data_IF_572365620933
#
_entry.id   IF_572365620933
#
_cell.length_a   1.000
_cell.length_b   1.000
_cell.length_c   1.000
_cell.angle_alpha   90.00
_cell.angle_beta   90.00
_cell.angle_gamma   90.00
#
_symmetry.space_group_name_H-M   'P 1'
#
loop_
_entity.id
_entity.type
_entity.pdbx_description
1 polymer ?
#
# COMPACT_ATOMS: atom_id res chain seq x y z
N UNK A 1 -72.90 -65.02 32.18
CA UNK A 1 -72.35 -64.05 31.32
C UNK A 1 -72.02 -62.86 31.60
N UNK A 2 -71.27 -62.62 31.96
CA UNK A 2 -70.66 -61.12 32.00
C UNK A 2 -69.56 -60.37 31.75
N UNK A 3 -67.89 -61.41 31.79
CA UNK A 3 -66.93 -61.05 31.64
C UNK A 3 -66.74 -61.20 30.57
N UNK A 4 -67.15 -61.56 28.86
CA UNK A 4 -66.53 -60.97 28.15
C UNK A 4 -66.76 -59.68 27.47
N UNK A 5 -67.94 -58.91 27.83
CA UNK A 5 -68.47 -57.84 27.30
C UNK A 5 -67.76 -56.67 27.94
N UNK A 6 -66.15 -56.79 28.87
CA UNK A 6 -65.78 -55.64 29.29
C UNK A 6 -64.35 -55.38 28.76
N UNK A 7 -63.58 -56.35 28.35
CA UNK A 7 -62.60 -56.32 27.29
C UNK A 7 -62.54 -56.00 26.32
N UNK A 8 -63.88 -55.90 25.12
CA UNK A 8 -63.44 -55.56 24.09
C UNK A 8 -63.73 -53.74 24.27
N UNK A 9 -64.46 -53.23 25.18
CA UNK A 9 -65.13 -51.79 25.14
C UNK A 9 -63.71 -51.36 25.84
N UNK A 10 -62.86 -52.03 26.72
CA UNK A 10 -61.78 -51.44 26.97
C UNK A 10 -60.23 -51.36 26.03
N UNK A 11 -60.47 -52.44 25.04
CA UNK A 11 -59.85 -52.65 23.49
C UNK A 11 -60.05 -51.78 22.38
N UNK A 12 -61.36 -50.84 22.75
CA UNK A 12 -61.64 -50.05 21.60
C UNK A 12 -61.47 -49.11 21.75
N UNK A 13 -61.69 -48.61 23.31
CA UNK A 13 -60.89 -46.81 23.98
C UNK A 13 -59.67 -46.91 24.10
N UNK A 14 -58.91 -48.05 24.51
CA UNK A 14 -57.19 -47.93 23.99
C UNK A 14 -56.84 -47.60 22.57
N UNK A 15 -57.74 -48.43 21.52
CA UNK A 15 -57.20 -48.10 20.48
C UNK A 15 -57.22 -47.05 19.48
N UNK A 16 -58.61 -46.16 19.74
CA UNK A 16 -58.60 -44.87 19.74
C UNK A 16 -57.91 -43.49 20.57
N UNK A 17 -57.73 -43.87 21.94
CA UNK A 17 -56.56 -43.13 22.40
C UNK A 17 -55.49 -43.26 22.05
N UNK A 18 -54.80 -43.90 21.11
CA UNK A 18 -53.56 -43.98 20.45
C UNK A 18 -54.01 -43.61 18.99
N UNK A 19 -54.98 -43.31 18.34
CA UNK A 19 -54.63 -42.51 17.24
C UNK A 19 -55.10 -41.91 17.37
N UNK A 20 -55.45 -40.76 18.41
CA UNK A 20 -55.63 -39.51 19.00
C UNK A 20 -54.00 -39.17 19.14
N UNK A 21 -53.20 -39.44 19.59
CA UNK A 21 -51.79 -39.57 20.17
C UNK A 21 -51.05 -39.14 18.68
N UNK A 22 -51.47 -39.92 17.72
CA UNK A 22 -50.57 -40.77 16.66
C UNK A 22 -50.75 -39.04 15.88
N UNK A 23 -52.17 -37.80 15.77
CA UNK A 23 -52.40 -37.12 14.63
C UNK A 23 -51.89 -35.82 15.04
N UNK A 24 -51.39 -35.83 16.31
CA UNK A 24 -51.99 -34.04 17.33
C UNK A 24 -50.30 -34.38 17.21
N UNK A 25 -49.04 -35.12 17.38
CA UNK A 25 -48.21 -34.67 16.97
C UNK A 25 -47.20 -34.08 15.61
N UNK A 26 -47.83 -33.11 15.36
CA UNK A 26 -46.73 -32.70 14.12
C UNK A 26 -45.97 -31.92 14.84
N UNK A 27 -45.10 -32.47 15.17
CA UNK A 27 -43.30 -32.05 15.60
C UNK A 27 -43.44 -30.86 15.08
N UNK A 28 -43.97 -29.20 15.46
CA UNK A 28 -43.34 -28.60 15.16
C UNK A 28 -41.97 -28.45 15.36
N UNK A 29 -41.49 -28.70 13.74
CA UNK A 29 -39.42 -28.57 13.87
C UNK A 29 -39.48 -27.15 13.57
N UNK A 30 -39.29 -26.73 14.88
CA UNK A 30 -38.55 -25.09 15.31
C UNK A 30 -37.20 -25.67 14.82
N UNK A 31 -36.46 -25.12 13.69
CA UNK A 31 -35.14 -24.78 13.47
C UNK A 31 -34.62 -24.37 14.77
N UNK A 32 -33.37 -24.98 14.66
CA UNK A 32 -32.40 -24.48 15.94
C UNK A 32 -32.07 -22.99 15.25
N UNK A 33 -31.77 -21.80 16.29
CA UNK A 33 -31.53 -20.61 16.12
C UNK A 33 -30.13 -20.49 15.26
N UNK A 34 -29.86 -20.46 14.07
CA UNK A 34 -28.64 -20.23 13.08
C UNK A 34 -27.67 -19.75 13.63
N UNK A 35 -26.17 -20.75 14.12
CA UNK A 35 -25.08 -20.15 14.49
C UNK A 35 -24.41 -19.48 13.67
N UNK A 36 -24.24 -18.37 14.45
CA UNK A 36 -23.18 -17.26 13.31
C UNK A 36 -21.99 -17.32 13.26
N UNK A 37 -21.45 -18.40 14.57
CA UNK A 37 -20.03 -18.62 14.76
C UNK A 37 -19.54 -19.71 14.13
N UNK A 38 -20.54 -20.55 13.71
CA UNK A 38 -19.73 -21.98 12.79
C UNK A 38 -20.64 -21.85 11.36
N UNK A 39 -21.57 -20.71 10.75
CA UNK A 39 -21.82 -20.47 10.12
C UNK A 39 -21.81 -19.54 8.97
N UNK A 40 -20.82 -17.99 9.68
CA UNK A 40 -20.81 -17.19 8.86
C UNK A 40 -20.57 -17.23 7.64
N UNK A 41 -21.30 -16.09 6.82
CA UNK A 41 -20.92 -15.71 5.37
C UNK A 41 -19.47 -15.60 4.96
N UNK A 42 -19.09 -15.84 4.19
CA UNK A 42 -17.47 -15.54 3.36
C UNK A 42 -18.18 -14.39 2.79
N UNK A 43 -17.10 -13.28 3.37
CA UNK A 43 -17.15 -12.32 2.12
C UNK A 43 -16.35 -11.54 1.60
N UNK A 44 -16.17 -11.56 -0.03
CA UNK A 44 -14.98 -10.97 -0.53
C UNK A 44 -15.01 -9.75 -1.59
N UNK A 45 -14.51 -8.91 -1.88
CA UNK A 45 -14.15 -7.81 -2.57
C UNK A 45 -13.57 -8.21 -3.88
N UNK A 46 -14.96 -7.96 -4.77
CA UNK A 46 -14.53 -8.39 -6.30
C UNK A 46 -14.38 -7.31 -7.32
N UNK A 47 -14.36 -6.04 -6.61
CA UNK A 47 -14.05 -4.95 -7.46
C UNK A 47 -13.80 -3.72 -6.75
N UNK A 48 -12.99 -3.07 -6.56
CA UNK A 48 -12.92 -1.70 -6.34
C UNK A 48 -12.26 -0.32 -7.59
N UNK A 49 -13.43 0.53 -7.68
CA UNK A 49 -12.99 1.70 -8.81
C UNK A 49 -12.58 2.45 -7.87
N UNK A 50 -11.47 3.00 -8.01
CA UNK A 50 -10.80 4.49 -7.77
C UNK A 50 -11.72 5.67 -8.13
N UNK A 51 -11.69 6.94 -6.97
CA UNK A 51 -12.36 8.12 -7.46
C UNK A 51 -11.38 8.94 -7.77
N UNK A 52 -11.59 9.94 -9.13
CA UNK A 52 -11.02 10.90 -9.16
C UNK A 52 -10.81 12.12 -7.91
N UNK A 53 -9.30 12.53 -7.53
CA UNK A 53 -9.20 13.75 -6.62
C UNK A 53 -10.37 14.17 -5.91
N UNK A 54 -10.67 13.77 -5.13
CA UNK A 54 -11.48 14.06 -4.07
C UNK A 54 -13.20 14.36 -4.39
N UNK A 55 -13.36 13.55 -5.21
CA UNK A 55 -14.60 13.23 -5.90
C UNK A 55 -15.19 11.94 -5.15
N UNK A 56 -16.55 11.79 -5.65
CA UNK A 56 -17.63 10.65 -5.15
C UNK A 56 -18.07 9.95 -6.32
N UNK A 57 -16.87 9.19 -7.22
CA UNK A 57 -16.86 8.60 -8.38
C UNK A 57 -16.81 7.18 -8.41
N UNK A 58 -16.20 6.69 -7.12
CA UNK A 58 -15.32 4.98 -6.52
C UNK A 58 -16.81 4.06 -6.62
N UNK A 59 -16.44 3.41 -6.75
CA UNK A 59 -17.15 2.09 -6.20
C UNK A 59 -16.42 1.28 -5.51
N UNK A 60 -17.52 0.34 -5.13
CA UNK A 60 -16.96 -1.39 -4.23
C UNK A 60 -18.24 -2.17 -4.67
N UNK A 61 -17.62 -3.43 -5.30
CA UNK A 61 -18.33 -4.60 -5.30
C UNK A 61 -18.31 -5.19 -4.49
N UNK A 62 -18.73 -6.63 -4.21
CA UNK A 62 -18.98 -7.52 -2.81
C UNK A 62 -19.65 -8.81 -3.71
N UNK A 63 -18.70 -9.72 -3.29
CA UNK A 63 -19.43 -11.32 -3.18
C UNK A 63 -19.62 -11.60 -1.87
N UNK A 64 -20.68 -11.91 -1.36
CA UNK A 64 -20.93 -12.91 -0.44
C UNK A 64 -21.33 -14.13 -0.26
N UNK A 65 -20.46 -15.28 0.09
CA UNK A 65 -21.00 -16.50 0.06
C UNK A 65 -21.50 -17.57 1.19
N UNK A 66 -22.50 -18.45 1.15
CA UNK A 66 -22.68 -18.90 2.45
C UNK A 66 -22.15 -20.44 2.05
N UNK A 67 -22.55 -21.37 3.27
CA UNK A 67 -22.86 -22.79 2.84
C UNK A 67 -23.95 -23.48 1.97
N UNK A 68 -25.08 -22.75 2.44
CA UNK A 68 -26.59 -22.92 2.14
C UNK A 68 -26.78 -22.25 1.06
N UNK A 69 -26.10 -21.46 0.01
CA UNK A 69 -26.21 -20.95 -0.70
C UNK A 69 -27.76 -19.79 -0.75
N UNK A 70 -27.42 -18.79 0.89
CA UNK A 70 -28.35 -18.16 1.13
C UNK A 70 -28.62 -16.78 0.50
N UNK A 71 -29.15 -16.19 0.35
CA UNK A 71 -29.54 -14.34 -0.23
C UNK A 71 -29.08 -13.82 0.86
N UNK A 72 -28.26 -12.97 0.11
CA UNK A 72 -27.75 -12.02 1.03
C UNK A 72 -28.36 -10.49 1.00
N UNK A 73 -28.06 -9.28 1.82
CA UNK A 73 -28.08 -8.25 1.42
C UNK A 73 -26.88 -7.39 2.55
N UNK A 74 -26.70 -6.08 1.56
CA UNK A 74 -25.38 -5.69 1.89
C UNK A 74 -25.20 -4.18 2.32
N UNK A 75 -24.44 -3.73 3.05
CA UNK A 75 -24.19 -2.54 3.69
C UNK A 75 -22.79 -1.59 3.78
N UNK A 76 -22.81 -0.42 3.99
CA UNK A 76 -21.66 0.77 4.04
C UNK A 76 -21.60 0.99 5.92
N UNK A 77 -23.04 0.87 6.40
CA UNK A 77 -22.76 1.36 7.88
C UNK A 77 -23.38 0.45 8.79
N UNK A 78 -23.40 -0.74 8.03
CA UNK A 78 -24.11 -1.77 9.07
C UNK A 78 -25.45 -1.85 9.97
N UNK A 79 -26.44 -0.49 9.22
CA UNK A 79 -27.66 -0.51 9.50
C UNK A 79 -28.98 -0.30 8.65
N UNK A 80 -28.16 0.24 7.39
CA UNK A 80 -29.20 0.40 5.96
C UNK A 80 -28.36 -0.69 4.98
N UNK A 81 -29.50 -1.77 4.90
CA UNK A 81 -29.16 -2.87 4.09
C UNK A 81 -29.73 -2.89 2.56
N UNK A 82 -29.40 -3.53 1.51
CA UNK A 82 -29.74 -3.26 0.18
C UNK A 82 -29.68 -4.68 -0.58
N UNK A 83 -30.36 -4.78 -1.52
CA UNK A 83 -30.12 -6.27 -2.51
C UNK A 83 -28.98 -6.11 -2.96
N UNK A 84 -28.53 -4.89 -3.69
CA UNK A 84 -27.66 -4.74 -4.60
C UNK A 84 -26.09 -5.01 -3.96
N UNK A 85 -25.15 -5.92 -4.51
CA UNK A 85 -23.63 -5.85 -3.92
C UNK A 85 -22.91 -4.80 -4.42
N UNK A 86 -23.60 -4.26 -5.21
CA UNK A 86 -22.50 -2.71 -5.80
C UNK A 86 -22.78 -1.63 -5.13
N UNK A 87 -22.01 -1.06 -4.42
CA UNK A 87 -22.25 0.58 -3.91
C UNK A 87 -21.13 1.67 -4.69
N UNK A 88 -21.81 2.68 -5.20
CA UNK A 88 -21.79 3.55 -6.42
C UNK A 88 -21.15 4.97 -5.92
N UNK A 89 -20.84 5.89 -6.47
CA UNK A 89 -20.53 7.52 -5.74
C UNK A 89 -19.89 7.40 -4.58
N UNK A 90 -18.99 6.44 -4.54
CA UNK A 90 -17.92 6.99 -3.01
C UNK A 90 -16.82 7.60 -3.44
N UNK A 91 -16.86 8.46 -2.03
CA UNK A 91 -15.30 9.47 -1.96
C UNK A 91 -14.28 8.20 -1.79
N UNK A 92 -12.99 8.60 -1.95
CA UNK A 92 -11.81 7.92 -1.48
C UNK A 92 -11.65 8.27 0.28
N UNK A 93 -11.72 6.96 0.51
CA UNK A 93 -11.58 6.54 2.15
C UNK A 93 -11.80 4.92 2.48
N UNK A 94 -11.50 4.85 3.38
CA UNK A 94 -11.81 3.06 4.29
C UNK A 94 -13.55 3.13 4.51
N UNK A 95 -14.24 1.94 3.69
CA UNK A 95 -15.43 1.31 4.10
C UNK A 95 -15.45 -0.02 4.87
N UNK A 96 -16.31 -0.15 5.76
CA UNK A 96 -16.23 -1.01 6.70
C UNK A 96 -17.96 -1.70 5.98
N UNK A 97 -17.51 -2.68 5.02
CA UNK A 97 -18.81 -3.26 4.24
C UNK A 97 -19.03 -4.39 4.90
N UNK A 98 -20.53 -4.54 4.34
CA UNK A 98 -21.50 -5.51 5.89
C UNK A 98 -21.74 -6.45 4.36
N UNK A 99 -22.06 -8.17 4.47
CA UNK A 99 -23.09 -8.96 4.10
C UNK A 99 -23.90 -9.39 5.25
N UNK A 100 -25.23 -9.28 5.13
CA UNK A 100 -26.14 -9.97 5.99
C UNK A 100 -26.63 -11.28 4.90
N UNK A 101 -26.69 -12.59 5.54
CA UNK A 101 -27.66 -13.55 5.37
C UNK A 101 -29.04 -13.66 5.39
N UNK A 102 -30.54 -13.83 4.87
CA UNK A 102 -31.90 -13.46 5.44
C UNK A 102 -31.89 -14.69 6.59
N UNK A 103 -30.70 -15.08 7.39
CA UNK A 103 -30.83 -15.70 9.06
C UNK A 103 -30.19 -14.76 10.27
N UNK A 104 -29.85 -13.51 9.72
CA UNK A 104 -29.23 -12.75 10.68
C UNK A 104 -27.78 -12.54 10.69
N UNK A 105 -27.16 -13.60 10.36
CA UNK A 105 -25.52 -13.48 10.55
C UNK A 105 -24.95 -12.91 9.63
N UNK A 106 -24.47 -11.76 9.91
CA UNK A 106 -23.68 -10.42 9.34
C UNK A 106 -22.04 -11.12 9.57
N UNK A 107 -21.39 -10.53 8.28
CA UNK A 107 -20.11 -10.54 8.42
C UNK A 107 -19.27 -9.17 7.80
N UNK A 108 -18.39 -8.85 7.81
CA UNK A 108 -17.86 -7.61 7.36
C UNK A 108 -16.34 -7.35 7.16
N UNK A 109 -15.46 -6.93 6.20
CA UNK A 109 -14.32 -6.51 5.62
C UNK A 109 -14.39 -5.04 5.55
N UNK A 110 -13.23 -4.89 5.72
CA UNK A 110 -12.52 -3.49 5.50
C UNK A 110 -12.34 -3.41 3.67
N UNK A 111 -12.78 -2.15 3.00
CA UNK A 111 -13.04 -1.80 1.77
C UNK A 111 -12.00 -0.46 1.57
N UNK A 112 -10.55 -0.15 0.93
CA UNK A 112 -10.35 1.08 0.63
C UNK A 112 -10.45 1.60 -0.64
N UNK A 113 -11.43 2.74 -0.67
CA UNK A 113 -11.69 3.24 -2.01
C UNK A 113 -9.95 4.21 -1.91
N UNK A 114 -9.31 4.26 -3.15
CA UNK A 114 -8.04 5.03 -3.43
C UNK A 114 -9.22 6.43 -3.85
N UNK A 115 -7.92 7.22 -3.86
CA UNK A 115 -7.82 8.48 -4.63
C UNK A 115 -6.84 8.58 -6.07
N UNK A 116 -7.39 8.48 -7.06
CA UNK A 116 -6.81 8.07 -8.35
C UNK A 116 -6.59 9.92 -9.34
N UNK A 117 -5.75 10.57 -9.48
CA UNK A 117 -6.21 11.89 -10.35
C UNK A 117 -6.45 11.28 -11.80
N UNK A 118 -5.68 10.17 -11.98
CA UNK A 118 -5.71 9.50 -13.74
C UNK A 118 -4.53 10.36 -14.33
N UNK A 119 -3.88 11.43 -14.18
CA UNK A 119 -3.19 12.06 -14.36
C UNK A 119 -1.57 10.61 -14.85
N UNK A 120 -1.21 10.67 -15.94
CA UNK A 120 -0.09 9.97 -16.07
C UNK A 120 1.04 11.15 -16.23
N UNK A 121 2.48 10.46 -16.04
CA UNK A 121 3.77 11.26 -16.01
C UNK A 121 4.60 10.15 -17.05
N UNK A 122 5.12 11.27 -17.84
CA UNK A 122 6.68 10.68 -18.14
C UNK A 122 7.43 11.73 -17.96
N UNK A 123 8.74 11.34 -17.32
CA UNK A 123 9.78 12.12 -17.00
C UNK A 123 10.95 11.74 -17.40
N UNK A 124 11.54 12.62 -17.95
CA UNK A 124 13.11 12.59 -18.22
C UNK A 124 14.17 13.24 -17.54
N UNK A 125 14.80 12.96 -16.91
CA UNK A 125 15.76 13.73 -15.99
C UNK A 125 17.15 13.86 -16.41
N UNK A 126 18.07 14.99 -16.82
CA UNK A 126 19.76 15.15 -16.61
C UNK A 126 19.94 14.96 -15.69
N UNK A 127 20.72 14.71 -15.28
CA UNK A 127 21.90 14.44 -13.90
C UNK A 127 22.96 16.01 -14.10
N UNK A 128 23.11 16.56 -12.98
CA UNK A 128 24.08 17.26 -12.83
C UNK A 128 25.16 16.56 -12.64
N UNK A 129 26.65 17.97 -12.80
CA UNK A 129 27.75 17.71 -12.32
C UNK A 129 27.68 17.72 -10.07
N UNK A 130 28.35 17.18 -9.70
CA UNK A 130 28.95 17.16 -8.44
C UNK A 130 29.09 18.50 -8.40
N UNK A 131 28.02 19.11 -7.42
CA UNK A 131 28.68 20.86 -6.37
C UNK A 131 28.29 21.78 -7.78
N UNK A 132 26.91 21.19 -8.93
CA UNK A 132 26.57 22.09 -9.96
C UNK A 132 25.37 22.42 -9.56
N UNK A 133 24.63 23.00 -10.79
CA UNK A 133 23.01 23.36 -11.24
C UNK A 133 23.03 22.90 -12.58
N UNK A 134 23.42 21.95 -13.49
CA UNK A 134 23.40 22.00 -14.78
C UNK A 134 22.73 20.76 -15.19
N UNK A 135 21.91 20.24 -14.05
CA UNK A 135 20.42 19.28 -14.09
C UNK A 135 19.33 19.89 -14.93
N UNK A 136 18.51 18.77 -15.26
CA UNK A 136 16.97 19.54 -15.71
C UNK A 136 16.25 18.29 -15.28
N UNK A 137 14.86 18.76 -15.13
CA UNK A 137 13.54 17.79 -15.00
C UNK A 137 12.74 17.98 -16.64
N UNK A 138 12.55 17.07 -17.40
CA UNK A 138 11.41 17.38 -18.20
C UNK A 138 10.06 16.46 -17.87
N UNK A 139 8.98 16.94 -17.62
CA UNK A 139 7.56 16.43 -17.54
C UNK A 139 6.87 16.48 -18.20
N UNK A 140 6.03 15.58 -18.88
CA UNK A 140 5.13 15.61 -19.94
C UNK A 140 3.58 14.77 -18.94
N UNK A 141 2.65 15.32 -18.83
CA UNK A 141 1.27 14.83 -18.35
C UNK A 141 0.37 13.92 -19.62
N UNK A 142 -0.63 12.61 -19.07
CA UNK A 142 -1.41 12.61 -19.74
C UNK A 142 -2.62 13.82 -20.61
N UNK A 143 -2.61 14.57 -19.93
CA UNK A 143 -3.55 16.14 -19.63
C UNK A 143 -3.00 17.17 -20.53
N UNK A 144 -3.37 18.07 -21.01
CA UNK A 144 -3.23 19.40 -21.47
C UNK A 144 -3.64 20.79 -20.70
N UNK A 145 -4.51 20.47 -19.65
CA UNK A 145 -4.90 22.04 -19.29
C UNK A 145 -4.10 21.12 -17.97
N UNK A 146 -2.55 21.53 -17.96
CA UNK A 146 -2.31 21.37 -16.59
C UNK A 146 -0.99 22.30 -16.67
N UNK A 147 -0.60 22.54 -15.06
CA UNK A 147 0.70 23.18 -14.79
C UNK A 147 1.00 22.08 -13.85
N UNK A 148 2.74 22.68 -13.89
CA UNK A 148 3.54 21.66 -13.19
C UNK A 148 4.43 22.51 -12.34
N UNK A 149 4.94 21.76 -11.08
CA UNK A 149 6.00 22.28 -9.97
C UNK A 149 6.96 21.84 -9.48
N UNK A 150 8.11 22.03 -9.56
CA UNK A 150 8.65 20.67 -8.22
C UNK A 150 9.24 21.37 -7.09
N UNK A 151 8.25 23.06 -6.47
CA UNK A 151 8.56 23.08 -5.41
C UNK A 151 7.24 23.39 -4.51
N UNK A 152 6.26 22.78 -4.83
CA UNK A 152 4.97 23.19 -3.99
C UNK A 152 4.66 24.41 -4.31
N UNK A 153 5.55 25.46 -4.73
CA UNK A 153 4.71 26.88 -4.64
C UNK A 153 4.71 27.42 -5.89
N UNK A 154 5.44 27.41 -6.65
CA UNK A 154 5.66 28.29 -7.94
C UNK A 154 4.59 27.20 -9.19
N UNK A 155 3.70 27.29 -9.72
CA UNK A 155 3.63 26.24 -11.03
C UNK A 155 3.63 27.32 -11.99
N UNK A 156 3.58 26.30 -13.05
CA UNK A 156 4.38 26.99 -14.94
C UNK A 156 3.60 26.28 -15.84
N UNK A 157 3.09 26.70 -16.77
CA UNK A 157 2.53 25.87 -17.60
C UNK A 157 3.49 25.20 -18.84
N UNK A 158 4.78 24.71 -18.24
CA UNK A 158 5.35 24.06 -19.33
C UNK A 158 6.06 22.74 -17.86
N UNK A 159 6.80 22.06 -18.39
CA UNK A 159 6.88 21.13 -17.29
C UNK A 159 8.47 20.75 -17.62
N UNK A 160 9.30 22.01 -18.15
CA UNK A 160 10.41 21.74 -18.59
C UNK A 160 11.38 22.88 -16.83
N UNK A 161 12.20 22.42 -16.66
CA UNK A 161 13.22 22.88 -15.24
C UNK A 161 14.37 22.46 -15.62
N UNK A 162 15.16 23.56 -15.42
CA UNK A 162 16.58 23.89 -15.89
C UNK A 162 17.40 24.23 -14.55
N UNK A 163 18.86 24.14 -14.23
CA UNK A 163 19.62 24.78 -13.84
C UNK A 163 19.14 24.11 -12.32
N UNK A 164 19.07 22.87 -12.11
CA UNK A 164 19.17 21.82 -11.06
C UNK A 164 20.16 21.18 -10.77
N UNK A 165 20.35 21.21 -9.27
CA UNK A 165 21.51 20.74 -8.63
C UNK A 165 20.83 19.23 -8.54
N UNK A 166 22.31 18.72 -7.95
CA UNK A 166 21.99 17.56 -7.43
C UNK A 166 20.65 17.63 -6.04
N UNK A 167 19.61 16.59 -6.12
CA UNK A 167 18.65 15.98 -5.14
C UNK A 167 17.56 15.43 -5.10
N UNK A 168 16.56 15.37 -4.59
CA UNK A 168 15.57 14.98 -4.76
C UNK A 168 14.12 16.27 -4.69
N UNK A 169 13.27 16.05 -5.78
CA UNK A 169 12.79 17.27 -6.23
C UNK A 169 10.92 16.04 -6.49
N UNK A 170 10.60 17.44 -6.35
CA UNK A 170 8.68 16.96 -5.82
C UNK A 170 8.08 17.64 -6.96
N UNK A 171 8.12 16.66 -8.30
CA UNK A 171 7.37 16.91 -9.16
C UNK A 171 6.18 16.78 -9.36
N UNK A 172 5.33 17.99 -9.04
CA UNK A 172 3.83 17.96 -8.99
C UNK A 172 3.13 18.56 -10.48
N UNK A 173 2.00 17.82 -10.98
CA UNK A 173 1.21 18.51 -11.72
C UNK A 173 -0.21 18.43 -11.50
N UNK A 174 -0.78 19.50 -11.98
CA UNK A 174 -2.45 19.54 -10.89
C UNK A 174 -2.87 20.11 -12.41
N UNK A 175 -4.13 19.69 -12.49
CA UNK A 175 -5.18 20.16 -13.32
C UNK A 175 -5.38 21.87 -13.09
N UNK A 176 -5.60 22.70 -13.96
CA UNK A 176 -5.87 24.07 -13.95
C UNK A 176 -7.41 24.06 -13.68
N UNK A 177 -8.04 24.67 -12.38
CA UNK A 177 -9.33 25.20 -12.34
C UNK A 177 -9.83 23.95 -11.07
N UNK A 178 -8.57 22.95 -11.16
CA UNK A 178 -9.30 22.06 -10.34
C UNK A 178 -8.92 21.73 -9.03
N UNK A 179 -9.39 20.48 -8.15
CA UNK A 179 -8.60 20.03 -7.22
C UNK A 179 -7.71 18.74 -7.81
N UNK A 180 -7.45 18.24 -9.08
CA UNK A 180 -6.62 17.08 -9.55
C UNK A 180 -5.54 17.55 -9.76
N UNK A 181 -4.75 16.55 -9.11
CA UNK A 181 -3.08 16.65 -9.15
C UNK A 181 -2.66 15.05 -8.96
N UNK A 182 -1.60 15.34 -9.24
CA UNK A 182 -0.51 14.20 -9.24
C UNK A 182 0.84 14.48 -8.49
N UNK A 183 1.93 13.69 -7.73
CA UNK A 183 3.03 14.53 -7.46
C UNK A 183 3.98 13.05 -7.56
N UNK A 184 5.32 13.10 -7.85
CA UNK A 184 6.23 12.02 -8.28
C UNK A 184 7.75 12.51 -7.32
N UNK A 185 8.36 12.42 -6.33
CA UNK A 185 9.87 12.55 -6.32
C UNK A 185 10.50 11.99 -7.88
N UNK A 186 11.33 12.62 -7.93
CA UNK A 186 12.55 12.53 -9.12
C UNK A 186 14.11 12.64 -8.54
N UNK A 187 14.93 11.99 -8.02
CA UNK A 187 16.25 12.39 -7.89
C UNK A 187 16.89 13.18 -9.16
N UNK A 188 17.36 14.17 -9.00
CA UNK A 188 18.58 14.58 -10.18
C UNK A 188 19.74 13.93 -9.28
N UNK A 189 20.81 13.21 -10.14
CA UNK A 189 22.09 12.60 -9.27
C UNK A 189 23.05 13.04 -9.80
N UNK A 190 24.07 13.31 -9.53
CA UNK A 190 25.24 14.27 -9.49
C UNK A 190 26.29 13.50 -10.75
N UNK A 191 25.81 12.69 -10.93
CA UNK A 191 26.61 11.78 -12.07
C UNK A 191 27.73 11.13 -11.62
N UNK A 192 28.04 11.29 -10.50
CA UNK A 192 28.77 10.87 -9.37
C UNK A 192 29.12 9.00 -9.41
N UNK A 193 29.86 8.06 -9.76
CA UNK A 193 29.42 6.62 -9.58
C UNK A 193 30.57 6.21 -8.69
N UNK A 194 30.35 4.93 -8.68
CA UNK A 194 31.53 4.25 -7.22
C UNK A 194 32.84 4.01 -8.23
N UNK A 195 32.59 3.48 -8.94
CA UNK A 195 33.71 2.59 -9.98
C UNK A 195 34.04 4.06 -10.31
N UNK A 196 33.93 4.61 -10.96
CA UNK A 196 34.85 5.82 -12.12
C UNK A 196 35.80 6.43 -11.03
N UNK A 197 34.75 7.25 -10.07
CA UNK A 197 35.15 8.49 -9.18
C UNK A 197 35.50 8.08 -7.56
N UNK A 198 34.96 6.99 -7.05
CA UNK A 198 34.89 6.99 -5.57
C UNK A 198 35.94 6.12 -5.20
N UNK A 199 36.08 4.68 -6.24
CA UNK A 199 36.56 3.89 -5.88
C UNK A 199 38.07 3.87 -5.50
N UNK A 200 38.97 4.82 -6.34
CA UNK A 200 40.28 5.11 -6.58
C UNK A 200 40.13 5.95 -5.38
N UNK A 201 39.45 6.94 -4.89
CA UNK A 201 39.71 7.69 -3.28
C UNK A 201 39.79 7.00 -2.52
N UNK A 202 38.94 5.70 -2.14
CA UNK A 202 38.97 5.01 -1.09
C UNK A 202 40.22 3.88 -1.31
N UNK A 203 40.40 3.26 -1.81
CA UNK A 203 41.35 2.40 -2.51
C UNK A 203 42.86 3.31 -2.11
N UNK A 204 42.86 4.44 -2.66
CA UNK A 204 44.77 5.06 -2.05
C UNK A 204 44.49 5.74 -0.69
N UNK A 205 43.14 6.05 -0.25
CA UNK A 205 43.40 6.73 1.22
C UNK A 205 42.48 6.54 2.23
N UNK A 206 41.74 5.05 2.15
CA UNK A 206 41.27 4.49 3.16
C UNK A 206 41.61 3.01 3.33
N UNK A 207 41.50 2.00 2.27
CA UNK A 207 41.66 0.84 1.96
C UNK A 207 43.39 0.77 1.86
N UNK A 208 43.82 1.26 2.50
CA UNK A 208 45.50 0.87 2.46
C UNK A 208 46.07 0.13 3.76
N UNK A 209 47.28 -0.49 3.72
CA UNK A 209 48.01 -1.46 4.41
C UNK A 209 47.45 -0.35 5.96
N UNK A 210 47.32 -1.21 6.65
CA UNK A 210 47.38 -0.60 7.66
C UNK A 210 45.88 0.60 8.85
N UNK A 211 45.34 0.77 7.29
CA UNK A 211 43.97 1.11 7.87
C UNK A 211 42.69 0.54 6.76
N UNK A 212 41.75 0.43 7.38
CA UNK A 212 40.34 -0.25 7.07
C UNK A 212 40.67 -1.31 5.62
N UNK A 213 41.87 -2.41 6.02
CA UNK A 213 41.92 -3.49 5.27
C UNK A 213 41.25 -4.78 6.27
N UNK A 214 41.19 -5.89 6.18
CA UNK A 214 41.24 -7.19 6.46
C UNK A 214 42.27 -7.23 7.78
N UNK A 215 41.61 -8.31 8.54
CA UNK A 215 42.19 -8.58 10.05
C UNK A 215 42.45 -7.96 10.96
N UNK A 216 41.40 -6.43 11.70
CA UNK A 216 41.53 -5.70 12.22
C UNK A 216 39.82 -5.71 12.40
N UNK A 217 40.01 -4.69 13.70
CA UNK A 217 38.81 -4.46 14.09
C UNK A 217 38.21 -3.35 14.28
N UNK A 218 38.11 -2.90 12.38
CA UNK A 218 38.15 -1.97 11.64
C UNK A 218 37.05 -2.39 10.45
N UNK A 219 36.63 -1.77 10.04
CA UNK A 219 35.87 -1.86 8.52
C UNK A 219 36.54 -2.05 7.42
N UNK A 220 36.70 -2.91 6.98
CA UNK A 220 37.92 -3.44 5.49
C UNK A 220 37.02 -2.63 4.27
N UNK A 221 37.56 -1.58 4.08
CA UNK A 221 36.50 -1.21 2.89
C UNK A 221 37.18 -1.39 1.87
N UNK A 222 37.69 -2.47 1.42
CA UNK A 222 38.57 -3.06 0.11
C UNK A 222 36.68 -4.00 -0.41
N UNK A 223 35.86 -4.05 0.46
CA UNK A 223 34.54 -5.11 -0.18
C UNK A 223 34.01 -3.53 -0.33
N UNK A 224 33.30 -3.37 -1.08
CA UNK A 224 32.43 -2.31 -1.78
C UNK A 224 30.76 -2.39 -0.32
N UNK A 225 30.51 -3.50 0.16
CA UNK A 225 29.41 -3.82 0.50
C UNK A 225 30.06 -3.18 1.99
N UNK A 226 30.84 -2.72 2.34
CA UNK A 226 31.34 -2.76 3.86
C UNK A 226 31.64 -0.82 3.74
N UNK A 227 32.08 -0.12 2.23
CA UNK A 227 32.27 0.60 2.47
C UNK A 227 30.21 1.62 2.39
N UNK A 228 29.55 0.73 1.42
CA UNK A 228 28.52 0.83 1.45
C UNK A 228 27.47 1.15 2.84
N UNK A 229 27.74 -0.29 3.62
CA UNK A 229 27.47 -0.35 5.28
C UNK A 229 28.22 1.17 6.02
N UNK A 230 28.60 1.76 5.81
CA UNK A 230 29.78 2.79 6.63
C UNK A 230 29.41 4.47 5.66
N UNK A 231 29.12 4.24 4.71
CA UNK A 231 28.84 5.47 3.92
C UNK A 231 28.72 6.82 4.60
N UNK A 232 27.39 6.76 5.56
CA UNK A 232 27.35 8.15 6.32
C UNK A 232 28.17 7.94 7.46
N UNK A 233 29.04 7.23 8.14
CA UNK A 233 30.01 7.57 9.00
C UNK A 233 31.07 8.03 7.83
N UNK A 234 31.42 7.36 6.85
CA UNK A 234 32.52 8.19 5.96
C UNK A 234 32.33 9.59 5.31
N UNK A 235 31.06 9.74 5.14
CA UNK A 235 30.67 11.18 4.84
C UNK A 235 31.14 11.80 6.14
N UNK A 236 30.56 11.79 7.23
CA UNK A 236 30.65 12.70 8.66
C UNK A 236 31.78 12.58 8.24
N UNK A 237 32.38 11.70 9.09
CA UNK A 237 34.31 11.56 9.03
C UNK A 237 35.45 12.87 8.11
N UNK A 238 35.25 12.54 7.00
CA UNK A 238 35.72 13.17 5.97
C UNK A 238 35.28 14.68 5.92
N UNK A 239 34.28 14.96 6.42
CA UNK A 239 33.84 16.58 5.99
C UNK A 239 34.36 17.07 7.51
N UNK A 240 34.44 16.18 8.52
CA UNK A 240 35.01 16.89 9.83
C UNK A 240 36.44 16.79 9.91
N UNK A 241 37.25 16.59 8.82
CA UNK A 241 38.68 16.31 8.61
C UNK A 241 39.29 14.85 10.09
N UNK A 242 38.38 14.44 10.28
CA UNK A 242 38.84 13.21 11.44
C UNK A 242 39.24 11.76 10.38
N UNK A 243 38.91 12.12 9.07
CA UNK A 243 39.64 11.08 8.39
C UNK A 243 39.69 11.43 7.31
N UNK A 244 41.28 11.20 6.52
CA UNK A 244 42.53 10.00 7.20
C UNK A 244 43.07 10.74 8.82
N UNK A 245 43.68 9.63 9.37
CA UNK A 245 43.76 10.49 10.10
C UNK A 245 45.93 10.75 10.17
N UNK A 246 46.20 11.72 10.53
CA UNK A 246 47.68 11.98 10.85
C UNK A 246 47.97 12.55 9.66
N UNK A 247 48.04 13.59 9.29
CA UNK A 247 48.88 14.42 8.01
C UNK A 247 48.50 14.23 7.06
N UNK A 248 47.29 12.85 6.40
CA UNK A 248 47.03 12.26 4.95
C UNK A 248 45.58 12.66 5.36
N UNK A 249 45.84 14.51 4.69
CA UNK A 249 44.11 14.87 4.18
C UNK A 249 44.05 14.06 3.05
N UNK A 250 42.58 13.81 2.30
CA UNK A 250 42.37 13.92 1.14
C UNK A 250 41.67 15.18 0.54
N UNK A 251 41.70 15.40 -0.29
CA UNK A 251 41.64 16.80 -0.83
C UNK A 251 39.98 16.85 -0.75
N UNK A 252 39.51 18.80 -0.97
CA UNK A 252 38.15 19.00 -0.89
C UNK A 252 37.55 18.53 -1.89
N UNK A 253 38.41 18.20 -2.84
CA UNK A 253 37.63 17.43 -4.48
C UNK A 253 37.43 15.97 -4.23
N UNK A 254 38.01 15.00 -3.47
CA UNK A 254 37.56 13.98 -2.88
C UNK A 254 36.82 14.13 -2.18
N UNK A 255 36.57 14.88 -1.16
CA UNK A 255 35.47 14.59 -0.15
C UNK A 255 33.67 14.70 -1.02
N UNK A 256 34.48 16.01 -2.13
CA UNK A 256 32.94 16.46 -2.46
C UNK A 256 32.39 15.47 -3.61
N UNK A 257 33.73 14.54 -4.00
CA UNK A 257 32.96 13.17 -4.95
C UNK A 257 32.21 12.40 -4.03
N UNK A 258 33.09 11.88 -2.88
CA UNK A 258 32.27 10.72 -1.83
C UNK A 258 31.08 11.43 -1.32
N UNK A 259 30.76 12.51 -1.14
CA UNK A 259 29.57 13.06 -0.66
C UNK A 259 28.54 12.81 -1.37
N UNK A 260 28.57 13.35 -2.94
CA UNK A 260 27.87 14.21 -3.75
C UNK A 260 27.30 12.12 -4.59
N UNK A 261 28.13 11.20 -4.12
CA UNK A 261 27.93 9.83 -4.29
C UNK A 261 27.21 9.48 -3.24
N UNK A 262 27.81 9.82 -1.77
CA UNK A 262 26.54 9.51 -0.89
C UNK A 262 25.37 9.57 -0.98
N UNK A 263 25.01 10.92 -1.38
CA UNK A 263 23.80 11.35 -1.65
C UNK A 263 22.84 11.32 -2.97
N UNK A 264 23.79 10.58 -3.70
CA UNK A 264 23.16 9.79 -5.14
C UNK A 264 22.79 8.07 -4.61
N UNK A 265 22.72 7.67 -3.26
CA UNK A 265 22.37 6.63 -2.70
C UNK A 265 23.34 5.32 -2.69
N UNK A 266 24.65 5.74 -2.72
CA UNK A 266 25.54 5.09 -2.85
C UNK A 266 25.67 4.01 -3.40
N UNK A 267 25.55 3.53 -4.86
CA UNK A 267 25.07 3.03 -5.22
C UNK A 267 26.80 2.03 -5.82
N UNK A 268 26.78 0.98 -6.00
CA UNK A 268 28.09 0.24 -6.73
C UNK A 268 27.54 0.23 -8.34
N UNK A 269 27.73 1.59 -8.76
CA UNK A 269 27.96 1.70 -10.68
C UNK A 269 29.17 2.30 -11.03
#
# INVERSE_FOLDING_TARGET
MPILKNYATTLIVFFLLTIIISHSCQYNTILPPVDCEENAPEINITSIQSTPCGESKGSIEILATSANDGEFTYSLDGESFQESNIFTNLSAQSYQVYAKENGNCTTSIEAIVPDESGISLEIEVTNTDCGSSTGSIMVKASLSNVEFSIDEKIFQPTGSFSKLGQGIYNVQVREINSSCGTSKEVLIPSGVSYNNSVKNIIDTNCAISGCHVAGRNIPDFKEFSNVQKNVATIKLRINNGTMPPGNRAITSKDIQLITCWVDDGALEN
#
